data_IF_552504447036
#
_entry.id   IF_552504447036
#
_cell.length_a   1.000
_cell.length_b   1.000
_cell.length_c   1.000
_cell.angle_alpha   90.00
_cell.angle_beta   90.00
_cell.angle_gamma   90.00
#
_symmetry.space_group_name_H-M   'P 1'
#
loop_
_entity.id
_entity.type
_entity.pdbx_description
1 polymer ?
#
# COMPACT_ATOMS: atom_id res chain seq x y z
N UNK A 1 -10.71 1.57 15.92
CA UNK A 1 -11.99 2.21 16.13
C UNK A 1 -11.48 3.58 15.18
N UNK A 2 -12.13 4.16 14.31
CA UNK A 2 -11.45 5.73 13.96
C UNK A 2 -10.69 6.12 12.79
N UNK A 3 -10.19 6.14 11.65
CA UNK A 3 -10.12 6.52 10.32
C UNK A 3 -11.08 7.01 9.54
N UNK A 4 -11.65 7.92 9.20
CA UNK A 4 -12.39 8.73 8.61
C UNK A 4 -13.25 9.84 8.95
N UNK A 5 -13.12 10.80 8.67
CA UNK A 5 -13.98 11.61 9.50
C UNK A 5 -15.30 11.98 9.05
N UNK A 6 -16.18 12.32 9.12
CA UNK A 6 -17.40 12.17 8.55
C UNK A 6 -17.90 13.29 8.21
N UNK A 7 -18.19 13.80 6.89
CA UNK A 7 -18.64 15.33 6.52
C UNK A 7 -19.82 15.85 7.20
N UNK A 8 -19.90 16.46 8.05
CA UNK A 8 -21.36 17.13 8.36
C UNK A 8 -21.92 17.63 6.80
N UNK A 9 -23.48 17.48 7.04
CA UNK A 9 -24.35 18.22 6.16
C UNK A 9 -24.91 19.14 6.63
N UNK A 10 -25.09 20.19 6.56
CA UNK A 10 -25.97 21.44 6.93
C UNK A 10 -27.87 21.27 6.82
N UNK A 11 -27.92 21.97 7.68
CA UNK A 11 -29.32 21.97 8.20
C UNK A 11 -30.06 22.88 7.07
N UNK A 12 -31.21 22.67 6.58
CA UNK A 12 -32.05 23.06 5.62
C UNK A 12 -33.79 22.70 6.35
N UNK A 13 -34.44 23.71 7.31
CA UNK A 13 -35.41 23.89 7.51
C UNK A 13 -36.50 23.95 6.31
N UNK A 14 -37.35 23.30 5.85
CA UNK A 14 -38.65 23.16 5.42
C UNK A 14 -39.67 22.48 5.97
N UNK A 15 -40.89 22.56 6.48
CA UNK A 15 -41.89 21.85 6.84
C UNK A 15 -43.01 21.57 5.40
N UNK A 16 -43.80 20.55 5.65
CA UNK A 16 -44.32 19.95 4.94
C UNK A 16 -45.10 18.78 5.69
N UNK A 17 -46.64 18.87 5.89
CA UNK A 17 -46.74 17.73 6.68
C UNK A 17 -47.39 16.77 5.76
N UNK A 18 -47.57 15.54 5.78
CA UNK A 18 -47.98 14.37 5.27
C UNK A 18 -48.55 13.24 5.76
N UNK A 19 -49.23 12.37 6.34
CA UNK A 19 -50.43 11.84 6.87
C UNK A 19 -49.64 10.53 6.95
N UNK A 20 -50.15 9.42 7.95
CA UNK A 20 -49.05 8.00 8.26
C UNK A 20 -49.15 7.07 7.53
N UNK A 21 -48.29 6.51 7.06
CA UNK A 21 -48.09 5.37 6.40
C UNK A 21 -48.14 3.58 7.33
N UNK A 22 -48.65 3.37 7.22
CA UNK A 22 -47.91 1.26 7.87
C UNK A 22 -46.80 1.11 7.81
N UNK A 23 -46.20 0.15 9.28
CA UNK A 23 -45.09 -0.11 9.61
C UNK A 23 -44.46 -0.69 8.80
N UNK A 24 -43.22 -0.54 8.00
CA UNK A 24 -42.29 -0.86 6.99
C UNK A 24 -40.91 -1.72 8.20
N UNK A 25 -40.94 -3.57 7.87
CA UNK A 25 -39.65 -3.95 8.75
C UNK A 25 -38.58 -3.03 8.09
N UNK A 26 -37.84 -2.86 9.51
CA UNK A 26 -36.52 -1.59 9.38
C UNK A 26 -35.59 -3.39 9.26
N UNK A 27 -34.50 -3.25 8.00
CA UNK A 27 -33.33 -4.35 7.99
C UNK A 27 -32.39 -3.72 9.29
N UNK A 28 -32.13 -4.69 10.41
CA UNK A 28 -31.12 -4.25 11.10
C UNK A 28 -29.56 -3.56 10.40
N UNK A 29 -29.24 -2.76 11.28
CA UNK A 29 -27.68 -2.22 10.22
C UNK A 29 -26.34 -3.83 10.69
N UNK A 30 -25.95 -4.24 10.00
CA UNK A 30 -25.19 -5.32 10.10
C UNK A 30 -23.79 -4.27 11.46
N UNK A 31 -23.86 -4.49 12.42
CA UNK A 31 -22.59 -4.10 12.97
C UNK A 31 -21.42 -5.18 13.01
N UNK A 32 -19.97 -4.36 13.07
CA UNK A 32 -19.36 -5.67 12.84
C UNK A 32 -18.70 -6.63 11.69
N UNK A 33 -18.27 -6.10 10.52
CA UNK A 33 -17.75 -6.39 9.42
C UNK A 33 -16.05 -6.43 9.47
N UNK A 34 -15.32 -5.98 10.55
CA UNK A 34 -13.53 -5.62 10.34
C UNK A 34 -13.14 -6.65 11.58
N UNK A 35 -13.52 -7.54 12.38
CA UNK A 35 -13.26 -7.65 13.94
C UNK A 35 -12.75 -8.94 13.52
N UNK A 36 -12.81 -10.39 12.66
CA UNK A 36 -12.63 -11.52 11.89
C UNK A 36 -11.52 -12.13 11.25
N UNK A 37 -10.00 -11.47 11.48
CA UNK A 37 -9.42 -11.81 10.67
C UNK A 37 -8.34 -12.97 11.81
N UNK A 38 -8.88 -13.92 11.80
CA UNK A 38 -8.38 -15.21 12.21
C UNK A 38 -7.64 -16.04 11.02
N UNK A 39 -6.78 -15.84 11.01
CA UNK A 39 -5.88 -16.68 10.10
C UNK A 39 -5.75 -17.98 10.57
N UNK A 40 -6.53 -19.29 9.58
CA UNK A 40 -6.49 -20.42 10.05
C UNK A 40 -5.00 -20.56 10.49
N UNK A 41 -4.60 -21.40 11.24
CA UNK A 41 -3.23 -22.24 11.46
C UNK A 41 -3.55 -23.56 11.32
N UNK A 42 -2.96 -23.70 9.79
CA UNK A 42 -2.89 -25.30 9.95
C UNK A 42 -1.15 -25.82 9.33
N UNK A 43 -1.38 -26.85 10.66
CA UNK A 43 -0.13 -28.13 9.98
C UNK A 43 1.29 -27.21 9.97
N UNK A 44 1.99 -27.26 11.31
CA UNK A 44 3.18 -27.71 12.13
C UNK A 44 4.34 -28.34 10.93
N UNK A 45 4.58 -27.47 9.80
CA UNK A 45 6.18 -28.02 9.63
C UNK A 45 7.38 -27.39 10.30
N UNK A 46 8.05 -28.06 11.00
CA UNK A 46 8.82 -27.29 11.83
C UNK A 46 10.35 -26.80 11.10
N UNK A 47 9.94 -25.65 10.63
CA UNK A 47 10.54 -24.75 9.70
C UNK A 47 11.71 -24.28 10.32
N UNK A 48 12.64 -24.88 11.01
CA UNK A 48 14.14 -24.28 11.32
C UNK A 48 14.02 -22.66 11.07
N UNK A 49 13.61 -21.86 11.74
CA UNK A 49 13.34 -20.35 11.62
C UNK A 49 14.91 -20.17 11.11
N UNK A 50 15.45 -19.85 10.28
CA UNK A 50 16.65 -19.49 9.65
C UNK A 50 16.45 -17.87 10.31
N UNK A 51 17.40 -17.65 10.92
CA UNK A 51 18.05 -16.15 11.83
C UNK A 51 18.31 -15.48 10.21
N UNK A 52 17.74 -14.29 10.59
CA UNK A 52 17.25 -13.38 9.10
C UNK A 52 19.03 -13.07 9.04
N UNK A 53 19.39 -12.48 7.84
CA UNK A 53 20.69 -11.65 7.71
C UNK A 53 20.69 -10.56 8.41
N UNK A 54 21.97 -10.15 9.06
CA UNK A 54 21.74 -9.39 10.33
C UNK A 54 21.62 -7.77 9.48
N UNK A 55 21.68 -7.75 8.05
CA UNK A 55 20.83 -6.56 7.69
C UNK A 55 19.44 -6.39 7.75
N UNK A 56 18.62 -7.82 7.73
CA UNK A 56 17.52 -7.22 7.61
C UNK A 56 16.93 -7.44 9.47
N UNK A 57 18.20 -7.83 10.56
CA UNK A 57 17.51 -7.33 11.90
C UNK A 57 17.76 -6.26 12.16
N UNK A 58 18.80 -5.20 11.89
CA UNK A 58 19.21 -4.01 11.69
C UNK A 58 18.17 -3.36 11.52
N UNK A 59 17.51 -3.37 10.02
CA UNK A 59 16.38 -3.10 9.48
C UNK A 59 15.01 -2.98 10.18
N UNK A 60 15.00 -4.00 10.99
CA UNK A 60 13.42 -4.41 12.02
C UNK A 60 14.06 -3.54 13.12
N UNK A 61 14.89 -3.28 14.02
CA UNK A 61 15.15 -2.64 15.15
C UNK A 61 15.03 -1.06 14.26
N UNK A 62 15.23 -0.76 13.75
CA UNK A 62 15.40 0.44 12.61
C UNK A 62 14.11 0.76 12.81
N UNK A 63 13.19 -0.30 11.91
CA UNK A 63 11.66 -0.01 12.34
C UNK A 63 10.94 0.32 13.64
N UNK A 64 11.32 -0.63 14.53
CA UNK A 64 11.11 -0.73 15.89
C UNK A 64 11.31 0.98 16.39
N UNK A 65 12.49 1.31 16.39
CA UNK A 65 12.74 2.75 17.10
C UNK A 65 12.10 3.48 16.24
N UNK A 66 11.54 3.82 15.32
CA UNK A 66 10.91 4.60 14.06
C UNK A 66 9.52 4.52 14.77
N UNK A 67 9.05 3.46 14.89
CA UNK A 67 7.48 3.61 15.15
C UNK A 67 7.34 3.91 16.46
N UNK A 68 7.95 4.07 17.47
CA UNK A 68 8.24 4.82 19.01
C UNK A 68 8.60 5.92 19.48
N UNK A 69 9.81 6.62 18.22
CA UNK A 69 10.16 8.14 18.05
C UNK A 69 9.51 9.19 18.32
N UNK A 70 9.51 10.28 19.57
CA UNK A 70 8.84 11.12 19.42
C UNK A 70 9.93 12.50 18.57
N UNK A 71 8.62 13.36 18.00
CA UNK A 71 7.19 13.53 18.06
C UNK A 71 6.21 12.18 17.35
N UNK A 72 5.51 11.65 18.04
CA UNK A 72 4.80 10.95 17.54
C UNK A 72 3.92 11.37 16.21
N UNK A 73 3.25 10.76 15.44
CA UNK A 73 2.91 11.19 13.86
C UNK A 73 1.05 11.30 14.85
N UNK A 74 0.30 12.64 13.87
CA UNK A 74 -0.81 12.52 14.08
C UNK A 74 -1.65 11.22 13.47
N UNK A 75 -2.51 11.60 14.38
CA UNK A 75 -3.33 10.05 13.98
C UNK A 75 -3.83 9.64 12.87
N UNK A 76 -3.54 8.88 11.97
CA UNK A 76 -3.38 8.42 10.37
C UNK A 76 -2.56 8.94 9.92
N UNK A 77 -1.38 9.43 10.37
CA UNK A 77 -0.73 9.62 8.89
C UNK A 77 1.12 8.85 9.89
N UNK A 78 2.02 8.88 8.45
CA UNK A 78 3.29 8.60 8.55
C UNK A 78 4.22 9.12 8.31
N UNK A 79 5.29 9.15 8.69
CA UNK A 79 6.87 9.58 8.25
C UNK A 79 6.85 9.66 6.50
N UNK A 80 7.40 10.38 5.70
CA UNK A 80 7.15 10.41 4.53
C UNK A 80 8.78 11.39 4.11
N UNK A 81 9.40 11.12 2.57
CA UNK A 81 10.26 11.60 1.74
C UNK A 81 10.69 11.42 0.52
N UNK A 82 10.77 13.08 -0.32
CA UNK A 82 10.89 12.97 -1.19
C UNK A 82 11.95 13.42 -2.16
N UNK A 83 12.68 14.15 -1.11
CA UNK A 83 14.08 14.37 -1.41
C UNK A 83 15.36 13.78 -1.34
N UNK A 84 14.94 11.79 -1.09
CA UNK A 84 15.72 10.92 -0.63
C UNK A 84 16.40 11.01 0.24
N UNK A 85 15.51 10.95 1.40
CA UNK A 85 16.04 11.18 2.86
C UNK A 85 16.87 12.40 3.52
N UNK A 86 16.67 13.89 2.80
CA UNK A 86 16.96 14.75 3.01
C UNK A 86 16.06 15.23 4.60
N UNK A 87 14.74 15.45 4.02
CA UNK A 87 13.93 15.88 4.82
C UNK A 87 12.46 15.05 5.52
N UNK A 88 12.22 14.86 6.23
CA UNK A 88 11.28 14.37 6.68
C UNK A 88 10.29 15.45 7.14
N UNK A 89 8.62 14.51 6.53
CA UNK A 89 7.44 15.32 6.75
C UNK A 89 6.84 14.24 7.13
N UNK A 90 5.28 15.11 7.78
CA UNK A 90 4.07 13.80 7.92
C UNK A 90 3.23 13.61 6.57
N UNK A 91 2.67 12.49 6.34
CA UNK A 91 1.83 11.81 5.50
C UNK A 91 0.26 12.50 5.63
N UNK A 92 0.37 13.93 5.51
CA UNK A 92 -0.66 14.57 5.89
C UNK A 92 -1.47 15.47 4.45
N UNK A 93 -2.43 16.12 4.44
CA UNK A 93 -2.92 17.34 3.23
C UNK A 93 -1.68 18.06 3.53
N UNK A 94 -1.38 18.33 4.62
CA UNK A 94 -0.55 19.42 5.06
C UNK A 94 0.63 18.57 5.51
N UNK A 95 1.94 18.78 4.76
CA UNK A 95 2.92 18.31 4.26
C UNK A 95 3.86 18.90 5.82
N UNK A 96 3.56 18.63 7.04
CA UNK A 96 4.93 19.53 7.85
C UNK A 96 5.64 18.80 8.46
N UNK A 97 6.79 19.40 8.22
CA UNK A 97 8.16 19.30 8.34
C UNK A 97 8.41 18.47 9.89
N UNK A 98 9.42 17.18 9.67
CA UNK A 98 9.27 16.70 11.35
C UNK A 98 10.59 17.45 11.64
N UNK A 99 10.64 18.40 12.56
CA UNK A 99 11.54 18.53 13.44
C UNK A 99 13.04 18.36 12.87
N UNK A 100 13.91 18.98 12.44
CA UNK A 100 15.36 18.63 12.40
C UNK A 100 16.00 18.65 13.69
N UNK A 101 17.17 17.07 13.62
CA UNK A 101 17.78 16.92 14.69
C UNK A 101 16.84 16.14 15.96
N UNK A 102 15.42 15.72 15.88
CA UNK A 102 14.58 15.32 16.43
C UNK A 102 15.20 13.66 16.46
N UNK A 103 14.50 13.44 17.87
CA UNK A 103 14.78 11.49 17.99
C UNK A 103 14.25 10.82 16.72
N UNK A 104 12.74 11.43 16.21
CA UNK A 104 12.09 11.20 15.29
C UNK A 104 12.96 10.82 14.05
N UNK A 105 13.45 12.02 13.33
CA UNK A 105 14.03 12.80 12.49
C UNK A 105 15.03 11.47 12.38
N UNK A 106 15.77 10.96 13.52
CA UNK A 106 17.10 10.68 13.50
C UNK A 106 16.55 8.94 13.41
N UNK A 107 15.44 8.39 13.72
CA UNK A 107 15.14 7.33 13.83
C UNK A 107 14.91 6.92 12.33
N UNK A 108 13.96 7.77 11.76
CA UNK A 108 13.40 7.90 10.35
C UNK A 108 14.60 7.85 9.46
N UNK A 109 15.48 8.61 9.67
CA UNK A 109 16.45 8.26 9.11
C UNK A 109 17.51 7.21 8.78
N UNK A 110 17.74 6.15 10.36
CA UNK A 110 18.27 5.18 10.26
C UNK A 110 17.46 4.13 9.82
N UNK A 111 15.85 4.36 9.66
CA UNK A 111 15.38 3.43 8.87
C UNK A 111 15.58 3.39 7.79
N UNK A 112 15.58 4.47 7.02
CA UNK A 112 16.13 4.68 5.93
C UNK A 112 17.12 4.20 4.76
N UNK A 113 18.29 4.49 5.65
CA UNK A 113 19.91 4.22 5.58
C UNK A 113 19.67 2.75 5.11
N UNK A 114 19.09 2.14 6.58
CA UNK A 114 19.09 0.55 6.60
C UNK A 114 18.68 0.09 5.78
N UNK A 115 17.56 0.33 5.01
CA UNK A 115 16.54 -0.15 3.93
C UNK A 115 17.50 0.07 2.72
N UNK A 116 18.16 1.53 2.60
CA UNK A 116 18.61 1.76 1.28
C UNK A 116 19.75 0.41 1.23
N UNK A 117 20.19 0.26 2.11
CA UNK A 117 21.77 -0.82 2.26
C UNK A 117 21.41 -2.13 1.92
N UNK A 118 20.05 -2.45 2.73
CA UNK A 118 19.06 -4.07 2.42
C UNK A 118 18.99 -4.19 1.05
N UNK A 119 18.47 -2.68 0.03
CA UNK A 119 18.05 -2.90 -1.14
C UNK A 119 19.49 -3.04 -2.18
N UNK A 120 20.07 -2.31 -1.71
CA UNK A 120 21.59 -2.09 -2.71
C UNK A 120 22.38 -3.64 -2.21
N UNK A 121 22.55 -4.82 -0.97
CA UNK A 121 22.76 -5.52 -1.01
C UNK A 121 22.03 -6.61 -1.86
N UNK A 122 20.46 -6.40 -1.44
CA UNK A 122 19.49 -7.25 -2.56
C UNK A 122 20.01 -6.81 -4.00
N UNK A 123 20.05 -5.73 -4.54
CA UNK A 123 20.07 -5.49 -6.01
C UNK A 123 21.45 -6.83 -6.58
N UNK A 124 22.31 -5.81 -6.19
CA UNK A 124 23.86 -6.67 -6.06
C UNK A 124 23.48 -8.39 -6.43
N UNK A 125 23.12 -8.91 -5.90
CA UNK A 125 22.94 -10.06 -5.74
C UNK A 125 22.09 -10.70 -6.73
N UNK A 126 21.09 -9.96 -7.43
CA UNK A 126 19.84 -10.15 -8.11
C UNK A 126 20.45 -9.70 -9.39
N UNK A 127 21.61 -8.43 -9.89
CA UNK A 127 22.41 -8.56 -10.88
C UNK A 127 23.34 -9.54 -11.14
N UNK A 128 23.36 -10.44 -10.09
CA UNK A 128 24.22 -11.95 -10.54
C UNK A 128 22.78 -13.02 -11.50
N UNK A 129 21.39 -12.82 -11.59
CA UNK A 129 21.00 -13.26 -12.56
C UNK A 129 20.70 -13.60 -13.85
N UNK A 130 20.11 -13.90 -14.59
CA UNK A 130 20.00 -13.92 -16.06
C UNK A 130 19.47 -12.82 -16.66
N UNK A 131 19.56 -11.81 -17.49
CA UNK A 131 18.71 -11.20 -18.28
C UNK A 131 17.29 -11.38 -19.13
N UNK A 132 16.43 -10.98 -18.85
CA UNK A 132 15.14 -11.32 -19.12
C UNK A 132 14.16 -11.85 -18.04
N UNK A 133 14.48 -11.64 -17.02
CA UNK A 133 13.19 -12.00 -16.32
C UNK A 133 12.96 -11.09 -15.92
N UNK A 134 11.15 -10.77 -16.11
CA UNK A 134 10.90 -9.68 -15.55
C UNK A 134 11.14 -9.65 -14.32
N UNK A 135 10.12 -8.19 -13.53
CA UNK A 135 10.19 -8.00 -12.21
C UNK A 135 9.47 -8.98 -11.46
N UNK A 136 9.80 -9.86 -10.72
CA UNK A 136 9.37 -11.04 -9.53
C UNK A 136 8.22 -9.93 -9.18
N UNK A 137 7.96 -8.64 -9.30
CA UNK A 137 6.91 -7.80 -7.57
C UNK A 137 5.84 -7.61 -8.76
N UNK A 138 5.13 -8.71 -9.87
CA UNK A 138 3.92 -8.57 -10.27
C UNK A 138 2.67 -9.43 -9.54
N UNK A 139 1.39 -8.39 -9.08
CA UNK A 139 0.35 -9.18 -8.77
C UNK A 139 -0.56 -10.09 -9.32
N UNK A 140 -0.65 -11.39 -8.84
CA UNK A 140 -1.72 -11.81 -10.14
C UNK A 140 -3.31 -11.34 -10.44
N UNK A 141 -3.55 -11.18 -11.25
CA UNK A 141 -4.83 -10.52 -11.86
C UNK A 141 -6.02 -10.87 -11.07
N UNK A 142 -6.25 -12.33 -11.31
CA UNK A 142 -7.43 -12.91 -10.14
C UNK A 142 -7.19 -12.64 -8.46
N UNK A 143 -6.12 -12.14 -7.88
CA UNK A 143 -5.72 -11.91 -6.56
C UNK A 143 -6.31 -10.47 -6.67
N UNK A 144 -5.64 -9.72 -7.80
CA UNK A 144 -5.84 -8.16 -7.42
C UNK A 144 -8.05 -7.74 -7.22
N UNK A 145 -8.15 -8.35 -8.60
CA UNK A 145 -9.89 -8.62 -8.99
C UNK A 145 -10.49 -8.92 -6.99
N UNK A 146 -9.90 -10.17 -6.36
CA UNK A 146 -10.48 -10.66 -4.96
C UNK A 146 -10.17 -9.26 -4.07
N UNK A 147 -9.30 -8.67 -4.42
CA UNK A 147 -8.72 -7.86 -3.39
C UNK A 147 -9.56 -6.56 -3.83
N UNK A 148 -9.48 -6.06 -5.10
CA UNK A 148 -10.70 -4.92 -5.32
C UNK A 148 -12.25 -4.86 -4.62
N UNK A 149 -12.71 -6.30 -4.38
CA UNK A 149 -14.01 -6.32 -4.18
C UNK A 149 -14.01 -6.19 -2.91
N UNK A 150 -13.19 -5.86 -1.82
CA UNK A 150 -13.22 -5.65 -0.29
C UNK A 150 -12.32 -4.45 -0.13
N UNK A 151 -12.45 -3.74 -1.07
CA UNK A 151 -12.43 -2.28 -1.35
C UNK A 151 -13.35 -1.46 -1.63
N UNK A 152 -13.74 -0.30 -0.64
CA UNK A 152 -15.04 0.74 -0.93
C UNK A 152 -14.63 1.42 -2.21
N UNK A 153 -16.02 1.20 -3.85
CA UNK A 153 -15.83 1.27 -5.00
C UNK A 153 -15.11 3.03 -5.40
N UNK A 154 -15.38 3.72 -4.28
CA UNK A 154 -15.59 5.45 -4.71
C UNK A 154 -13.91 5.50 -3.69
N UNK A 155 -12.74 4.87 -2.98
CA UNK A 155 -11.96 4.78 -3.08
C UNK A 155 -11.17 5.25 -3.93
N UNK A 156 -10.28 6.12 -4.12
CA UNK A 156 -9.03 6.60 -4.92
C UNK A 156 -8.11 5.99 -4.63
N UNK A 157 -7.00 5.52 -5.79
CA UNK A 157 -6.00 4.41 -5.54
C UNK A 157 -4.52 5.61 -4.13
N UNK A 158 -4.90 5.98 -3.94
CA UNK A 158 -4.25 6.86 -2.43
C UNK A 158 -5.29 6.61 -1.14
N UNK A 159 -6.62 6.44 -1.29
CA UNK A 159 -7.06 5.94 -0.39
C UNK A 159 -7.28 4.55 0.05
N UNK A 160 -6.42 3.92 -0.96
CA UNK A 160 -6.24 2.46 -0.59
C UNK A 160 -4.54 2.22 -0.34
N UNK A 161 -3.84 3.30 -0.70
CA UNK A 161 -2.82 3.20 -0.23
C UNK A 161 -2.63 3.42 1.30
N UNK A 162 -3.50 4.43 1.97
CA UNK A 162 -3.24 5.06 3.00
C UNK A 162 -3.75 3.91 3.98
N UNK A 163 -5.07 3.82 3.65
CA UNK A 163 -5.96 3.15 4.17
C UNK A 163 -6.34 1.15 4.21
N UNK A 164 -5.20 0.87 3.50
CA UNK A 164 -4.95 -0.36 3.42
C UNK A 164 -3.53 -0.90 3.33
N UNK A 165 -2.51 -0.53 2.59
CA UNK A 165 -1.51 -0.70 2.44
C UNK A 165 -0.37 -0.22 3.46
N UNK A 166 -0.17 0.98 3.77
CA UNK A 166 0.50 1.38 4.92
C UNK A 166 0.45 0.24 5.97
N UNK A 167 -0.95 0.18 6.39
CA UNK A 167 -1.11 -0.26 7.63
C UNK A 167 -0.63 -1.54 7.73
N UNK A 168 -1.29 -2.45 6.33
CA UNK A 168 -0.91 -3.34 6.34
C UNK A 168 0.44 -3.76 6.23
N UNK A 169 1.57 -2.84 5.79
CA UNK A 169 3.21 -3.11 5.91
C UNK A 169 3.57 -2.24 6.79
N UNK A 170 3.18 -1.84 8.25
CA UNK A 170 3.76 -1.15 8.58
C UNK A 170 4.80 -1.35 9.41
N UNK A 171 4.65 -2.39 9.85
CA UNK A 171 5.55 -3.60 11.40
C UNK A 171 6.68 -3.75 10.23
N UNK A 172 7.01 -4.02 9.26
CA UNK A 172 7.38 -4.28 8.15
C UNK A 172 8.46 -3.36 7.45
N UNK A 173 7.35 -2.35 7.13
CA UNK A 173 8.05 -1.08 6.41
C UNK A 173 8.56 -1.49 4.54
N UNK A 174 7.71 -2.43 4.38
CA UNK A 174 8.27 -3.40 2.96
C UNK A 174 7.20 -3.09 1.76
N UNK A 175 7.31 -3.71 0.95
CA UNK A 175 6.60 -3.31 -0.14
C UNK A 175 5.33 -4.17 0.15
N UNK A 176 3.91 -3.95 -0.63
CA UNK A 176 2.92 -4.83 -0.25
C UNK A 176 2.90 -6.67 -0.87
N UNK A 177 3.55 -6.52 -1.93
CA UNK A 177 4.03 -8.06 -2.53
C UNK A 177 4.87 -8.44 -1.71
N UNK A 178 5.47 -8.22 -0.85
CA UNK A 178 6.37 -9.10 0.09
C UNK A 178 5.36 -9.61 1.22
N UNK A 179 4.07 -9.17 1.28
CA UNK A 179 3.84 -9.94 2.70
C UNK A 179 2.09 -10.42 1.50
N UNK A 180 2.34 -10.64 0.33
CA UNK A 180 1.41 -11.46 0.01
C UNK A 180 2.08 -12.90 -0.42
N UNK A 181 1.13 -14.05 -0.62
CA UNK A 181 1.10 -15.35 -0.53
C UNK A 181 2.27 -15.42 -2.12
N UNK A 182 2.94 -16.83 -2.07
CA UNK A 182 4.03 -16.91 -3.29
C UNK A 182 3.00 -17.52 -4.48
N UNK A 183 1.85 -17.55 -4.59
CA UNK A 183 1.01 -17.56 -5.55
C UNK A 183 0.22 -16.82 -6.07
N UNK A 184 0.12 -15.43 -5.58
CA UNK A 184 -0.10 -14.67 -6.35
C UNK A 184 0.91 -12.90 -6.35
N UNK A 185 2.07 -13.40 -6.50
CA UNK A 185 3.57 -12.39 -7.00
C UNK A 185 4.18 -13.72 -7.75
N UNK A 186 4.45 -12.63 -8.59
CA UNK A 186 5.47 -13.64 -9.82
C UNK A 186 5.67 -12.44 -11.00
N UNK A 187 6.55 -13.20 -11.90
CA UNK A 187 6.96 -12.20 -12.64
C UNK A 187 6.08 -11.15 -13.71
N UNK A 188 6.28 -9.86 -13.48
CA UNK A 188 5.32 -9.34 -13.96
C UNK A 188 5.89 -8.73 -15.27
N UNK A 189 4.70 -8.84 -16.12
CA UNK A 189 5.43 -8.92 -18.24
C UNK A 189 4.14 -7.33 -19.08
N UNK A 190 3.43 -6.99 -17.78
CA UNK A 190 2.21 -5.81 -18.03
C UNK A 190 2.93 -4.70 -17.08
N UNK A 191 3.63 -3.66 -17.29
CA UNK A 191 3.52 -2.36 -16.76
C UNK A 191 2.65 -1.20 -16.67
N UNK A 192 1.70 -1.34 -15.47
CA UNK A 192 0.36 -0.42 -15.63
C UNK A 192 0.72 1.08 -14.79
N UNK A 193 0.45 2.08 -15.65
CA UNK A 193 0.28 3.77 -15.07
C UNK A 193 -0.90 3.90 -14.86
N UNK A 194 -1.58 4.70 -13.93
CA UNK A 194 -2.34 5.21 -13.62
C UNK A 194 -2.28 6.37 -12.81
N UNK A 195 -3.41 7.30 -12.77
CA UNK A 195 -3.86 7.82 -11.49
C UNK A 195 -3.94 7.81 -10.04
N UNK A 196 -3.56 8.38 -9.39
CA UNK A 196 -3.40 7.79 -7.74
C UNK A 196 -5.01 8.58 -7.21
N UNK A 197 -5.44 9.90 -7.55
CA UNK A 197 -6.44 10.48 -7.45
C UNK A 197 -7.97 9.81 -8.21
N UNK A 198 -7.64 8.58 -9.23
CA UNK A 198 -8.56 8.35 -9.79
C UNK A 198 -8.95 6.74 -9.06
N UNK A 199 -10.62 6.57 -8.94
CA UNK A 199 -11.15 5.42 -8.31
C UNK A 199 -10.33 3.94 -8.96
N UNK A 200 -9.51 3.12 -7.63
CA UNK A 200 -8.98 1.92 -7.75
C UNK A 200 -9.60 0.73 -8.53
N UNK A 201 -11.27 1.07 -8.46
CA UNK A 201 -12.07 -0.12 -9.10
C UNK A 201 -12.13 0.38 -10.41
N UNK A 202 -11.96 1.22 -10.86
CA UNK A 202 -11.79 1.42 -12.58
C UNK A 202 -10.22 1.20 -13.41
N UNK A 203 -9.34 1.55 -12.22
CA UNK A 203 -7.66 1.00 -12.54
C UNK A 203 -8.37 -0.75 -12.78
N UNK A 204 -8.86 -1.70 -11.54
CA UNK A 204 -8.77 -2.77 -11.74
C UNK A 204 -9.72 -3.25 -12.71
N UNK A 205 -10.91 -2.83 -13.12
CA UNK A 205 -11.97 -2.91 -14.10
C UNK A 205 -11.30 -2.47 -15.56
N UNK A 206 -10.25 -1.91 -15.96
CA UNK A 206 -9.44 -1.95 -16.78
C UNK A 206 -8.74 -3.07 -16.73
N UNK A 207 -7.37 -3.34 -16.18
CA UNK A 207 -6.49 -4.70 -16.09
C UNK A 207 -7.55 -5.90 -16.81
N UNK A 208 -8.71 -5.87 -15.44
CA UNK A 208 -9.22 -7.38 -15.93
C UNK A 208 -9.85 -7.24 -17.12
N UNK A 209 -10.12 -5.89 -17.51
CA UNK A 209 -10.54 -5.86 -18.67
C UNK A 209 -9.71 -6.65 -20.30
N UNK A 210 -8.52 -6.48 -20.12
CA UNK A 210 -7.40 -6.79 -21.07
C UNK A 210 -5.91 -8.00 -20.71
N UNK A 211 -6.46 -8.16 -19.01
CA UNK A 211 -5.39 -9.37 -18.35
C UNK A 211 -6.63 -10.42 -17.77
N UNK A 212 -5.99 -12.30 -18.39
CA UNK A 212 -6.48 -13.10 -17.88
C UNK A 212 -5.97 -13.13 -16.24
N UNK A 213 -6.50 -13.76 -15.67
CA UNK A 213 -6.79 -14.10 -14.11
C UNK A 213 -5.32 -14.67 -13.76
N UNK A 214 -4.50 -15.26 -14.27
CA UNK A 214 -3.35 -16.07 -14.26
C UNK A 214 -2.22 -15.07 -14.85
N UNK A 215 -2.36 -14.00 -15.20
CA UNK A 215 -0.93 -12.73 -15.45
C UNK A 215 -1.10 -12.05 -14.60
N UNK A 216 0.58 -11.77 -14.39
CA UNK A 216 0.81 -10.77 -13.27
C UNK A 216 1.51 -9.58 -13.66
N UNK A 217 0.40 -8.35 -13.50
CA UNK A 217 1.05 -6.73 -13.39
C UNK A 217 1.76 -6.27 -12.37
N UNK A 218 2.80 -5.70 -13.17
CA UNK A 218 3.50 -4.33 -12.21
C UNK A 218 2.33 -2.97 -12.03
N UNK A 219 1.93 -3.14 -10.14
CA UNK A 219 1.23 -2.46 -9.83
C UNK A 219 1.95 -1.00 -9.43
N UNK A 220 2.35 0.00 -9.05
CA UNK A 220 3.30 0.55 -8.68
C UNK A 220 2.98 0.41 -7.16
N UNK A 221 1.34 0.96 -6.38
CA UNK A 221 1.17 0.52 -4.94
C UNK A 221 1.85 -1.17 -4.54
N UNK A 222 1.72 -1.53 -4.73
CA UNK A 222 2.13 -2.58 -4.16
C UNK A 222 3.59 -3.28 -4.21
N UNK A 223 4.09 -2.78 -5.53
CA UNK A 223 4.96 -3.37 -6.00
C UNK A 223 6.89 -2.27 -5.43
N UNK A 224 5.93 -0.82 -5.17
CA UNK A 224 6.83 0.27 -4.69
C UNK A 224 7.06 -0.05 -3.45
N UNK A 225 8.10 0.10 -2.07
CA UNK A 225 7.47 0.26 -1.00
C UNK A 225 7.02 1.44 -0.48
N UNK A 226 6.21 2.36 0.26
CA UNK A 226 5.17 2.93 -0.15
C UNK A 226 5.51 3.84 1.73
N UNK A 227 7.54 3.64 1.89
CA UNK A 227 7.73 3.79 2.84
C UNK A 227 9.10 4.73 2.83
N UNK A 228 9.55 5.34 3.78
CA UNK A 228 11.09 6.09 3.41
C UNK A 228 12.21 5.14 2.64
N UNK A 229 12.27 5.46 1.55
CA UNK A 229 13.61 4.17 0.82
C UNK A 229 12.97 3.47 0.21
N UNK A 230 12.26 4.24 -0.46
CA UNK A 230 11.63 3.53 -1.51
C UNK A 230 12.15 3.69 -3.01
N UNK A 231 13.39 4.65 -3.38
CA UNK A 231 13.79 5.01 -4.32
C UNK A 231 14.57 3.99 -5.12
N UNK A 232 14.71 3.30 -4.91
CA UNK A 232 15.44 1.70 -5.51
C UNK A 232 13.95 1.43 -6.52
N UNK A 233 12.81 1.31 -6.14
CA UNK A 233 11.90 0.75 -6.71
C UNK A 233 11.14 2.01 -7.65
N UNK A 234 11.60 3.03 -7.83
CA UNK A 234 11.05 4.24 -8.63
C UNK A 234 11.90 4.65 -9.70
N UNK A 235 12.77 3.78 -9.97
CA UNK A 235 13.65 3.25 -11.23
C UNK A 235 12.73 2.24 -12.17
N UNK A 236 12.06 3.51 -12.96
CA UNK A 236 10.76 2.41 -13.84
C UNK A 236 11.15 2.14 -15.21
N UNK A 237 12.37 2.75 -15.58
CA UNK A 237 12.71 2.55 -17.10
C UNK A 237 13.05 1.14 -17.12
N UNK A 238 13.72 0.39 -16.75
CA UNK A 238 14.05 -1.27 -16.67
C UNK A 238 12.67 -2.11 -16.97
N UNK A 239 12.17 -1.56 -15.64
CA UNK A 239 10.32 -2.27 -16.12
C UNK A 239 9.65 -2.22 -16.91
N UNK A 240 9.60 -0.49 -17.53
CA UNK A 240 9.20 -0.65 -19.46
C UNK A 240 9.68 -1.57 -20.03
N UNK A 241 10.88 -1.25 -20.41
CA UNK A 241 11.71 -1.52 -21.36
C UNK A 241 11.84 -3.58 -21.22
N UNK A 242 11.42 -3.82 -19.86
CA UNK A 242 11.14 -5.38 -20.44
C UNK A 242 10.08 -5.64 -19.95
N UNK A 243 9.32 -5.07 -20.21
CA UNK A 243 7.49 -5.38 -20.37
C UNK A 243 7.10 -5.84 -21.44
N UNK A 244 5.96 -6.68 -21.86
CA UNK A 244 5.82 -7.19 -23.09
C UNK A 244 4.20 -6.19 -23.84
N UNK A 245 3.70 -5.09 -22.39
CA UNK A 245 3.07 -4.48 -22.67
C UNK A 245 3.00 -3.52 -21.60
N UNK A 246 2.41 -2.34 -22.18
CA UNK A 246 2.27 -0.76 -21.27
C UNK A 246 1.04 -0.49 -21.14
N UNK A 247 0.13 -0.47 -19.78
CA UNK A 247 -1.00 -0.53 -19.61
C UNK A 247 -1.12 1.03 -19.13
N UNK A 248 -1.87 1.91 -19.73
CA UNK A 248 -2.08 3.35 -19.59
C UNK A 248 -3.74 3.76 -19.13
N UNK A 249 -4.12 3.54 -17.73
CA UNK A 249 -5.47 4.04 -17.24
C UNK A 249 -5.91 5.17 -16.85
N UNK A 250 -6.39 5.98 -18.15
CA UNK A 250 -6.96 7.09 -17.80
C UNK A 250 -8.54 7.02 -17.61
N UNK A 251 -8.69 6.95 -16.56
CA UNK A 251 -10.28 7.78 -15.66
C UNK A 251 -10.05 9.14 -15.95
N UNK A 252 -11.56 9.29 -15.96
CA UNK A 252 -11.89 11.01 -15.70
C UNK A 252 -12.26 10.85 -14.06
N UNK A 253 -12.07 12.02 -13.97
CA UNK A 253 -11.88 12.14 -11.90
C UNK A 253 -12.49 13.91 -12.11
N UNK A 254 -13.05 13.86 -11.55
CA UNK A 254 -14.15 15.24 -11.51
C UNK A 254 -13.50 16.21 -10.29
N UNK A 255 -13.26 17.48 -10.96
CA UNK A 255 -12.38 18.21 -9.92
C UNK A 255 -13.01 18.79 -8.59
#
# INVERSE_FOLDING_TARGET
MGCCPSKDTDTVKAEGQVPPTEPRDEPRAPTDLLSGLVVHETASQRCVKATPPKEEEELQEAIAHASTAEPMPPSGEYAETWDGGKTFHWSGKKKTPIPAGSVRELAERRAYDAVTLLDQLRAAKERARAKGAGSYRGVRVGWLRAFAKRVPRHWTTEDVVECVIKPQTADRRCRYVDILAAADVGDARIFTSHAWRAPFVNLVAAIAHVCLDEMYVWLDIFAVRQWPGGTADLEFRPLVRDADAFLLVASHVDE
#
